data_IF_530835081148
#
_entry.id   IF_530835081148
#
_cell.length_a   1.000
_cell.length_b   1.000
_cell.length_c   1.000
_cell.angle_alpha   90.00
_cell.angle_beta   90.00
_cell.angle_gamma   90.00
#
_symmetry.space_group_name_H-M   'P 1'
#
loop_
_entity.id
_entity.type
_entity.pdbx_description
1 polymer ?
#
# COMPACT_ATOMS: atom_id res chain seq x y z
N UNK A 1 31.78 1.47 -17.44
CA UNK A 1 31.91 2.86 -17.25
C UNK A 1 30.15 3.96 -17.51
N UNK A 2 30.30 3.96 -16.39
CA UNK A 2 29.03 5.10 -16.78
C UNK A 2 29.58 6.79 -17.17
N UNK A 3 28.89 7.63 -17.99
CA UNK A 3 29.29 8.89 -18.65
C UNK A 3 29.62 9.51 -16.69
N UNK A 4 31.07 10.00 -16.88
CA UNK A 4 31.36 10.67 -15.64
C UNK A 4 30.08 12.09 -16.18
N UNK A 5 29.53 12.60 -15.22
CA UNK A 5 28.46 13.35 -15.52
C UNK A 5 28.87 14.78 -15.13
N UNK A 6 29.14 15.64 -16.12
CA UNK A 6 29.65 17.04 -15.97
C UNK A 6 29.11 17.77 -14.48
N UNK A 7 30.61 17.87 -13.97
CA UNK A 7 30.13 18.59 -12.27
C UNK A 7 29.34 20.00 -12.40
N UNK A 8 29.58 20.57 -13.47
CA UNK A 8 28.86 22.10 -13.89
C UNK A 8 27.10 21.73 -13.72
N UNK A 9 26.55 20.70 -14.70
CA UNK A 9 25.30 20.47 -14.63
C UNK A 9 25.10 19.45 -13.36
N UNK A 10 25.63 19.12 -12.45
CA UNK A 10 25.51 18.21 -11.14
C UNK A 10 25.16 18.97 -10.37
N UNK A 11 26.04 20.51 -10.47
CA UNK A 11 25.78 21.91 -9.42
C UNK A 11 24.64 22.19 -9.79
N UNK A 12 24.00 22.86 -11.10
CA UNK A 12 22.78 23.31 -11.49
C UNK A 12 21.85 22.73 -11.37
N UNK A 13 21.72 21.30 -11.68
CA UNK A 13 20.74 20.44 -11.43
C UNK A 13 20.26 20.49 -9.70
N UNK A 14 21.41 20.50 -9.03
CA UNK A 14 21.08 20.24 -7.56
C UNK A 14 20.58 21.86 -6.97
N UNK A 15 21.30 23.00 -7.46
CA UNK A 15 21.00 24.79 -7.26
C UNK A 15 19.48 24.43 -7.38
N UNK A 16 18.69 24.03 -8.60
CA UNK A 16 17.42 24.24 -9.08
C UNK A 16 16.50 23.94 -7.66
N UNK A 17 16.92 22.56 -7.19
CA UNK A 17 16.78 21.45 -6.83
C UNK A 17 15.98 22.46 -5.06
N UNK A 18 17.37 23.01 -4.67
CA UNK A 18 17.75 23.57 -3.25
C UNK A 18 16.53 24.94 -3.71
N UNK A 19 16.42 25.50 -4.89
CA UNK A 19 15.93 26.76 -4.87
C UNK A 19 13.99 26.29 -5.03
N UNK A 20 13.80 25.30 -4.91
CA UNK A 20 12.49 24.84 -4.82
C UNK A 20 11.81 25.76 -3.35
N UNK A 21 9.92 24.81 -2.82
CA UNK A 21 9.80 25.50 -1.69
C UNK A 21 9.98 24.25 -0.99
N UNK A 22 10.20 24.42 0.36
CA UNK A 22 10.32 23.66 1.45
C UNK A 22 11.12 21.91 0.93
N UNK A 23 12.16 22.46 0.06
CA UNK A 23 12.86 20.89 -0.27
C UNK A 23 14.03 20.53 0.85
N UNK A 24 14.04 20.92 1.57
CA UNK A 24 15.16 20.60 3.14
C UNK A 24 14.29 19.74 3.67
N UNK A 25 12.90 19.36 3.57
CA UNK A 25 11.87 18.50 3.99
C UNK A 25 11.73 17.31 2.91
N UNK A 26 12.24 17.43 1.87
CA UNK A 26 12.38 16.21 0.59
C UNK A 26 12.92 15.09 1.97
N UNK A 27 12.59 13.89 0.74
CA UNK A 27 13.35 12.68 2.17
C UNK A 27 14.85 12.47 1.23
N UNK A 28 15.21 13.25 -0.31
CA UNK A 28 16.23 12.61 -0.96
C UNK A 28 16.93 14.00 -0.65
N UNK A 29 17.20 14.61 0.13
CA UNK A 29 18.07 15.98 0.39
C UNK A 29 19.37 15.43 0.94
N UNK A 30 19.46 14.89 1.82
CA UNK A 30 21.46 14.73 2.56
C UNK A 30 21.89 13.70 1.33
N UNK A 31 21.15 12.67 0.28
CA UNK A 31 21.44 12.53 -0.65
C UNK A 31 22.10 13.41 -2.24
N UNK A 32 20.97 14.58 -2.12
CA UNK A 32 21.62 15.35 -3.17
C UNK A 32 22.51 16.59 -2.48
N UNK A 33 21.96 16.78 -1.07
CA UNK A 33 23.84 17.46 -0.56
C UNK A 33 24.86 17.20 -1.13
N UNK A 34 25.31 15.58 -0.53
CA UNK A 34 26.12 14.68 -0.69
C UNK A 34 26.94 15.19 -1.96
N UNK A 35 26.24 14.97 -3.34
CA UNK A 35 26.12 14.89 -4.62
C UNK A 35 26.61 16.24 -5.32
N UNK A 36 25.86 17.35 -4.35
CA UNK A 36 26.53 18.69 -4.74
C UNK A 36 28.04 18.92 -4.21
N UNK A 37 28.36 18.65 -2.70
CA UNK A 37 29.12 18.77 -2.29
C UNK A 37 30.32 18.24 -3.27
N UNK A 38 29.86 16.75 -3.78
CA UNK A 38 31.21 15.69 -4.58
C UNK A 38 31.39 16.40 -5.79
N UNK A 39 31.19 17.37 -6.29
CA UNK A 39 31.13 18.17 -7.21
C UNK A 39 31.69 19.61 -7.17
N UNK A 40 32.07 19.96 -6.09
CA UNK A 40 32.29 20.97 -5.53
C UNK A 40 31.88 22.06 -5.47
N UNK A 41 30.38 21.97 -4.78
CA UNK A 41 29.62 23.00 -4.65
C UNK A 41 29.45 24.17 -3.45
N UNK A 42 29.30 24.97 -3.42
CA UNK A 42 29.66 26.08 -2.49
C UNK A 42 28.69 25.72 -1.51
N UNK A 43 28.66 25.32 0.39
CA UNK A 43 28.20 25.12 1.09
C UNK A 43 27.03 26.69 1.64
N UNK A 44 27.93 27.77 1.83
CA UNK A 44 27.10 28.78 2.15
C UNK A 44 25.99 29.29 1.26
N UNK A 45 26.29 28.67 0.22
CA UNK A 45 24.86 29.08 -1.09
C UNK A 45 23.86 28.01 -1.09
N UNK A 46 23.91 27.19 -0.87
CA UNK A 46 23.09 25.77 -0.39
C UNK A 46 22.34 26.21 1.03
N UNK A 47 23.20 26.82 2.07
CA UNK A 47 22.62 26.99 3.18
C UNK A 47 21.69 28.36 2.95
N UNK A 48 22.13 29.19 1.85
CA UNK A 48 21.23 30.27 1.56
C UNK A 48 19.87 29.74 0.96
N UNK A 49 19.74 29.32 0.05
CA UNK A 49 18.88 28.44 -1.03
C UNK A 49 17.89 28.02 -0.05
N UNK A 50 18.26 26.93 1.07
CA UNK A 50 17.62 26.20 1.66
C UNK A 50 16.51 26.48 2.56
N UNK A 51 17.41 28.00 3.61
CA UNK A 51 16.73 28.72 4.17
C UNK A 51 15.57 29.64 3.80
N UNK A 52 15.82 30.67 2.42
CA UNK A 52 15.26 31.24 1.72
C UNK A 52 13.92 30.46 1.43
N UNK A 53 13.92 29.70 0.90
CA UNK A 53 13.08 28.99 0.01
C UNK A 53 11.97 27.97 1.37
N UNK A 54 12.94 27.87 2.22
CA UNK A 54 11.56 27.20 3.42
C UNK A 54 10.55 27.94 4.13
N UNK A 55 9.72 27.56 3.64
CA UNK A 55 8.03 28.02 4.02
C UNK A 55 6.97 27.35 5.37
N UNK A 56 8.05 26.56 5.29
CA UNK A 56 7.06 25.32 6.47
C UNK A 56 5.48 25.12 6.33
N UNK A 57 5.14 24.66 5.29
CA UNK A 57 3.86 23.99 5.04
C UNK A 57 3.19 23.53 5.77
N UNK A 58 4.67 21.99 5.77
CA UNK A 58 4.22 20.83 6.66
C UNK A 58 3.99 20.95 8.46
N UNK A 59 4.75 22.26 8.83
CA UNK A 59 4.37 22.56 10.36
C UNK A 59 3.51 23.70 10.42
N UNK A 60 2.77 24.41 9.12
CA UNK A 60 1.70 25.05 9.30
C UNK A 60 0.37 24.19 9.26
N UNK A 61 0.36 22.97 8.88
CA UNK A 61 -0.57 22.48 8.77
C UNK A 61 -0.34 21.34 9.80
N UNK A 62 0.07 21.03 10.47
CA UNK A 62 0.37 20.34 12.15
C UNK A 62 0.01 21.55 13.01
N UNK A 63 -0.30 23.01 12.97
CA UNK A 63 -0.29 24.05 13.81
C UNK A 63 -1.80 24.38 13.67
N UNK A 64 -2.15 24.27 12.50
CA UNK A 64 -3.39 23.89 12.02
C UNK A 64 -4.39 23.02 12.63
N UNK A 65 -4.16 21.76 12.54
CA UNK A 65 -4.29 20.58 13.19
C UNK A 65 -4.74 20.64 14.70
N UNK A 66 -3.46 21.14 15.38
CA UNK A 66 -3.84 21.17 16.57
C UNK A 66 -4.82 22.58 17.04
N UNK A 67 -4.77 23.43 16.24
CA UNK A 67 -6.12 24.79 16.46
C UNK A 67 -7.72 24.23 16.04
N UNK A 68 -7.90 23.64 15.26
CA UNK A 68 -8.94 22.23 15.54
C UNK A 68 -8.76 21.90 16.48
N UNK A 69 -7.92 20.92 17.18
CA UNK A 69 -8.64 20.36 18.47
C UNK A 69 -8.70 21.42 19.64
N UNK A 70 -8.00 22.67 19.74
CA UNK A 70 -7.99 23.68 20.42
C UNK A 70 -9.77 23.69 20.68
N UNK A 71 -10.15 24.23 19.43
CA UNK A 71 -11.65 24.67 18.84
C UNK A 71 -12.25 23.90 19.14
N UNK A 72 -12.37 22.60 19.59
CA UNK A 72 -12.99 21.54 20.19
C UNK A 72 -13.79 20.15 18.88
N UNK A 73 -12.79 20.33 18.10
CA UNK A 73 -13.05 19.55 17.09
C UNK A 73 -12.02 18.20 17.81
N UNK A 74 -12.89 16.72 17.87
CA UNK A 74 -12.25 15.70 18.28
C UNK A 74 -11.10 14.94 17.65
N UNK A 75 -9.98 15.04 18.11
CA UNK A 75 -8.66 14.40 17.97
C UNK A 75 -9.07 13.28 16.65
N UNK A 76 -9.41 12.65 16.92
CA UNK A 76 -9.64 11.22 16.17
C UNK A 76 -10.33 11.70 14.67
N UNK A 77 -11.20 12.98 14.52
CA UNK A 77 -11.77 13.48 13.51
C UNK A 77 -10.64 14.24 12.76
N UNK A 78 -9.60 15.05 13.28
CA UNK A 78 -8.53 15.65 13.15
C UNK A 78 -7.50 14.95 12.10
N UNK A 79 -7.35 13.26 12.93
CA UNK A 79 -6.47 12.30 12.16
C UNK A 79 -7.36 12.34 11.04
N UNK A 80 -8.16 11.62 11.21
CA UNK A 80 -9.58 11.13 9.83
C UNK A 80 -9.12 12.09 8.97
N UNK A 81 -9.34 13.28 8.97
CA UNK A 81 -9.15 14.13 8.10
C UNK A 81 -7.59 14.33 7.54
N UNK A 82 -6.51 14.01 7.63
CA UNK A 82 -5.11 13.74 7.19
C UNK A 82 -5.19 12.79 6.71
N UNK A 83 -5.67 11.64 7.22
CA UNK A 83 -5.56 10.22 6.80
C UNK A 83 -6.22 10.07 5.32
N UNK A 84 -7.55 10.50 5.50
CA UNK A 84 -8.47 10.76 3.86
C UNK A 84 -7.80 11.65 2.67
N UNK A 85 -7.56 12.43 3.22
CA UNK A 85 -6.79 13.39 2.25
C UNK A 85 -5.29 12.88 2.17
N UNK A 86 -4.73 12.23 2.87
CA UNK A 86 -3.44 11.29 1.87
C UNK A 86 -4.08 10.09 0.74
N UNK A 87 -5.00 9.37 1.95
CA UNK A 87 -5.18 8.42 0.62
C UNK A 87 -5.72 8.79 -0.19
N UNK A 88 -6.91 9.67 -0.75
CA UNK A 88 -7.25 10.73 -1.93
C UNK A 88 -5.86 11.36 -2.99
N UNK A 89 -4.44 11.50 -2.25
CA UNK A 89 -4.01 11.77 -2.63
C UNK A 89 -2.67 10.84 -3.72
N UNK A 90 -3.06 9.45 -2.56
CA UNK A 90 -2.24 8.55 -3.12
C UNK A 90 -3.06 8.05 -4.17
N UNK A 91 -4.54 7.72 -3.93
CA UNK A 91 -5.36 7.43 -5.32
C UNK A 91 -5.01 7.91 -6.56
N UNK A 92 -4.90 9.23 -6.12
CA UNK A 92 -4.80 10.28 -7.63
C UNK A 92 -3.14 10.19 -8.66
N UNK A 93 -2.21 9.74 -7.58
CA UNK A 93 -1.11 10.06 -8.40
C UNK A 93 -0.15 8.67 -8.00
N UNK A 94 -0.43 7.43 -7.83
CA UNK A 94 -0.38 5.90 -7.48
C UNK A 94 0.27 5.71 -8.90
N UNK A 95 1.98 5.26 -9.41
CA UNK A 95 1.91 4.91 -10.32
C UNK A 95 2.84 3.55 -10.00
N UNK A 96 1.94 2.60 -10.46
CA UNK A 96 1.89 1.30 -10.36
C UNK A 96 3.60 0.47 -10.61
N UNK A 97 3.88 1.07 -11.85
CA UNK A 97 5.36 1.27 -12.39
C UNK A 97 6.56 1.74 -11.54
N UNK A 98 6.30 2.95 -11.14
CA UNK A 98 7.33 3.08 -10.53
C UNK A 98 7.36 2.69 -9.06
N UNK A 99 6.40 2.35 -8.28
CA UNK A 99 6.28 1.51 -7.40
C UNK A 99 6.86 0.14 -7.15
N UNK A 100 6.66 -0.69 -9.02
CA UNK A 100 7.60 -1.80 -8.92
C UNK A 100 8.82 -1.56 -9.28
N UNK A 101 9.37 -0.49 -9.47
CA UNK A 101 11.04 -0.15 -9.37
C UNK A 101 11.11 -0.40 -8.14
N UNK A 102 10.82 0.54 -7.25
CA UNK A 102 11.13 0.74 -5.65
C UNK A 102 11.33 -0.38 -5.32
N UNK A 103 10.13 -1.55 -5.39
CA UNK A 103 9.88 -2.77 -4.63
C UNK A 103 10.86 -3.70 -5.15
N UNK A 104 10.75 -3.50 -6.37
CA UNK A 104 12.23 -4.72 -6.87
C UNK A 104 13.88 -4.21 -7.00
N UNK A 105 13.94 -2.98 -6.69
CA UNK A 105 15.79 -2.52 -6.38
C UNK A 105 15.88 -2.59 -5.17
N UNK A 106 15.16 -2.73 -4.02
CA UNK A 106 15.40 -2.95 -2.59
C UNK A 106 15.74 -4.45 -2.58
N UNK A 107 14.95 -5.13 -3.20
CA UNK A 107 15.62 -6.85 -3.08
C UNK A 107 15.22 -7.32 -1.92
N UNK A 108 15.01 -6.66 -0.78
CA UNK A 108 13.90 -7.07 0.64
C UNK A 108 12.75 -6.56 0.35
N UNK A 109 11.99 -7.09 1.45
CA UNK A 109 10.11 -6.45 2.03
C UNK A 109 10.71 -5.10 2.44
N UNK A 110 10.37 -4.23 2.07
CA UNK A 110 10.47 -2.38 2.79
C UNK A 110 9.60 -2.69 4.13
N UNK A 111 10.65 -2.13 5.23
CA UNK A 111 10.46 -2.14 6.33
C UNK A 111 8.68 -1.25 6.58
N UNK A 112 9.08 -0.12 5.78
CA UNK A 112 7.68 0.58 5.62
C UNK A 112 6.45 0.05 5.55
N UNK A 113 6.24 -0.49 4.82
CA UNK A 113 5.56 -1.40 4.04
C UNK A 113 4.78 -2.34 5.39
N UNK A 114 5.82 -2.83 6.12
CA UNK A 114 5.36 -3.96 6.72
C UNK A 114 4.56 -3.31 7.88
N UNK A 115 4.71 -1.97 8.24
CA UNK A 115 4.16 -0.99 9.62
C UNK A 115 3.30 -0.45 9.16
N UNK A 116 3.37 -0.36 7.32
CA UNK A 116 1.86 0.00 6.78
C UNK A 116 0.65 -0.32 6.92
N UNK A 117 0.92 -2.09 6.94
CA UNK A 117 -0.26 -2.59 6.86
C UNK A 117 -0.48 -3.01 8.29
N UNK A 118 -0.12 -2.37 9.27
CA UNK A 118 -0.46 -3.10 10.70
C UNK A 118 -1.79 -2.23 11.12
N UNK A 119 -2.29 -1.20 9.99
CA UNK A 119 -2.99 0.01 10.20
C UNK A 119 -4.15 -0.35 8.91
N UNK A 120 -5.77 -0.69 9.40
CA UNK A 120 -6.95 -1.23 8.67
C UNK A 120 -6.52 -0.17 7.59
N UNK A 121 -6.98 1.39 8.00
CA UNK A 121 -7.11 2.61 6.52
C UNK A 121 -5.98 2.09 5.54
N UNK A 122 -4.74 1.73 5.84
CA UNK A 122 -3.80 1.30 4.75
C UNK A 122 -4.54 0.15 4.02
N UNK A 123 -4.72 -0.96 4.80
CA UNK A 123 -5.35 -2.19 4.21
C UNK A 123 -6.29 -1.77 3.31
N UNK A 124 -7.00 -1.16 3.76
CA UNK A 124 -8.34 -0.83 2.81
C UNK A 124 -7.61 0.36 1.57
N UNK A 125 -6.80 1.36 1.34
CA UNK A 125 -6.02 1.62 0.54
C UNK A 125 -5.33 0.90 -0.61
N UNK A 126 -5.03 -0.21 -0.01
CA UNK A 126 -4.08 -1.14 -0.57
C UNK A 126 -5.24 -2.22 -1.55
N UNK A 127 -6.08 -2.80 -0.79
CA UNK A 127 -6.92 -3.44 -1.53
C UNK A 127 -7.35 -2.94 -2.86
N UNK A 128 -7.97 -1.50 -2.56
CA UNK A 128 -8.25 -0.39 -3.55
C UNK A 128 -7.77 -0.34 -4.70
N UNK A 129 -6.29 -0.55 -4.65
CA UNK A 129 -5.40 0.38 -5.44
C UNK A 129 -4.96 -1.46 -6.41
N UNK A 130 -5.17 -2.25 -5.14
CA UNK A 130 -4.65 -3.48 -6.59
C UNK A 130 -5.87 -4.45 -7.11
N UNK A 131 -6.97 -3.55 -6.90
CA UNK A 131 -8.10 -3.64 -7.74
C UNK A 131 -8.14 -2.91 -8.84
N UNK A 132 -8.01 -1.70 -9.00
CA UNK A 132 -7.35 -1.03 -10.16
C UNK A 132 -6.51 -1.14 -11.09
N UNK A 133 -5.13 -1.85 -10.31
CA UNK A 133 -3.71 -2.49 -10.87
C UNK A 133 -3.30 -3.31 -10.66
N UNK A 134 -4.25 -4.24 -10.99
CA UNK A 134 -4.22 -5.88 -10.88
C UNK A 134 -2.72 -6.50 -11.17
N UNK A 135 -1.86 -5.85 -12.51
CA UNK A 135 -0.99 -6.28 -12.54
C UNK A 135 0.49 -5.57 -12.07
N UNK A 136 0.58 -5.11 -10.81
CA UNK A 136 1.35 -4.27 -9.76
C UNK A 136 1.88 -5.32 -8.93
N UNK A 137 3.26 -5.83 -9.12
CA UNK A 137 3.50 -6.66 -8.44
C UNK A 137 3.65 -6.12 -6.98
N UNK A 138 3.83 -5.54 -6.61
CA UNK A 138 4.28 -5.00 -5.29
C UNK A 138 2.65 -5.05 -4.36
N UNK A 139 1.99 -4.12 -5.37
CA UNK A 139 0.61 -4.29 -4.70
C UNK A 139 0.29 -5.92 -4.13
N UNK A 140 0.53 -6.64 -5.19
CA UNK A 140 -0.21 -8.34 -5.12
C UNK A 140 0.71 -8.81 -3.88
N UNK A 141 2.21 -8.43 -3.71
CA UNK A 141 3.09 -8.85 -2.49
C UNK A 141 2.73 -8.42 -1.16
N UNK A 142 2.24 -7.09 -1.02
CA UNK A 142 1.21 -6.13 0.16
C UNK A 142 0.20 -7.01 0.52
N UNK A 143 -0.67 -7.60 -0.76
CA UNK A 143 -1.86 -8.12 -0.36
C UNK A 143 -1.39 -9.70 0.54
N UNK A 144 -0.54 -10.52 -0.19
CA UNK A 144 0.02 -11.42 0.83
C UNK A 144 0.43 -11.15 1.75
N UNK A 145 1.12 -10.45 2.28
CA UNK A 145 1.87 -9.78 3.18
C UNK A 145 0.79 -9.88 4.41
N UNK A 146 -0.45 -9.04 3.83
CA UNK A 146 -1.79 -8.46 4.87
C UNK A 146 -2.03 -9.85 5.39
N UNK A 147 -2.20 -11.01 4.18
CA UNK A 147 -3.13 -12.49 4.22
C UNK A 147 -1.80 -13.36 5.48
N UNK A 148 -1.23 -13.49 5.30
CA UNK A 148 0.28 -14.07 6.34
C UNK A 148 0.36 -12.87 7.23
N UNK A 149 -0.02 -12.06 8.02
CA UNK A 149 -0.76 -11.04 8.63
C UNK A 149 -1.86 -11.47 9.71
N UNK A 150 -2.90 -12.28 8.66
CA UNK A 150 -4.21 -13.00 9.71
C UNK A 150 -5.08 -12.12 9.20
N UNK A 151 -4.56 -10.77 8.59
CA UNK A 151 -5.66 -9.82 7.93
C UNK A 151 -6.89 -10.27 7.00
N UNK A 152 -6.41 -11.52 6.26
CA UNK A 152 -7.07 -12.12 5.22
C UNK A 152 -8.71 -12.14 5.10
N UNK A 153 -9.26 -11.51 6.09
CA UNK A 153 -11.32 -11.45 6.22
C UNK A 153 -11.81 -10.11 6.13
N UNK A 154 -10.71 -9.25 6.00
CA UNK A 154 -10.50 -7.93 5.64
C UNK A 154 -10.88 -7.91 4.09
N UNK A 155 -10.43 -8.86 3.10
CA UNK A 155 -10.42 -8.66 1.64
C UNK A 155 -11.80 -9.19 1.64
N UNK A 156 -12.49 -8.22 1.41
CA UNK A 156 -14.07 -7.87 1.45
C UNK A 156 -14.07 -7.82 -0.02
N UNK A 157 -13.16 -7.63 -0.95
CA UNK A 157 -13.40 -7.52 -2.89
C UNK A 157 -13.23 -9.32 -2.78
N UNK A 158 -13.90 -9.63 -3.44
CA UNK A 158 -14.00 -10.50 -4.29
C UNK A 158 -12.98 -10.91 -5.59
N UNK A 159 -13.02 -9.58 -6.31
CA UNK A 159 -11.95 -9.73 -7.38
C UNK A 159 -10.32 -9.65 -6.92
N UNK A 160 -10.41 -9.05 -5.63
CA UNK A 160 -9.04 -9.21 -5.19
C UNK A 160 -8.49 -10.19 -4.89
N UNK A 161 -9.03 -10.88 -4.03
CA UNK A 161 -8.86 -12.56 -3.80
C UNK A 161 -9.12 -13.09 -4.74
N UNK A 162 -9.72 -13.06 -5.85
CA UNK A 162 -9.72 -13.84 -7.13
C UNK A 162 -8.75 -14.07 -8.07
N UNK A 163 -7.71 -12.92 -7.73
CA UNK A 163 -6.69 -12.67 -8.72
C UNK A 163 -5.23 -13.32 -8.24
N UNK A 164 -5.14 -13.82 -6.88
CA UNK A 164 -4.21 -14.62 -5.99
C UNK A 164 -4.72 -15.74 -5.79
N UNK A 165 -4.00 -17.20 -6.40
CA UNK A 165 -4.15 -18.22 -5.63
C UNK A 165 -4.25 -18.76 -4.48
N UNK A 166 -3.17 -18.32 -3.63
CA UNK A 166 -2.89 -18.49 -2.45
C UNK A 166 -3.71 -17.79 -1.42
N UNK A 167 -4.37 -16.36 -1.57
CA UNK A 167 -5.11 -15.34 -1.10
C UNK A 167 -6.48 -15.84 -1.13
N UNK A 168 -6.90 -16.72 -2.21
CA UNK A 168 -8.26 -16.98 -2.85
C UNK A 168 -8.83 -18.21 -1.76
N UNK A 169 -7.39 -19.24 -1.96
CA UNK A 169 -7.51 -20.39 -1.30
C UNK A 169 -7.63 -20.58 0.35
N UNK A 170 -6.93 -19.54 0.75
CA UNK A 170 -7.32 -18.85 2.06
C UNK A 170 -8.52 -18.77 2.30
N UNK A 171 -9.36 -17.51 1.70
CA UNK A 171 -10.20 -17.33 1.86
C UNK A 171 -11.64 -18.39 1.28
N UNK A 172 -11.36 -19.12 0.74
CA UNK A 172 -12.35 -19.98 0.24
C UNK A 172 -11.98 -20.96 1.57
N UNK A 173 -11.00 -21.71 2.06
CA UNK A 173 -11.38 -22.63 3.00
C UNK A 173 -11.55 -21.76 4.06
N UNK A 174 -11.40 -20.51 4.96
CA UNK A 174 -12.34 -19.62 5.62
C UNK A 174 -13.88 -19.84 5.30
N UNK A 175 -14.48 -19.46 4.54
CA UNK A 175 -15.72 -19.49 3.98
C UNK A 175 -16.17 -21.07 4.08
N UNK A 176 -15.36 -21.78 3.34
CA UNK A 176 -16.17 -23.23 3.89
C UNK A 176 -16.09 -23.76 5.70
N UNK A 177 -15.01 -23.40 6.28
CA UNK A 177 -14.36 -23.89 7.43
C UNK A 177 -16.27 -23.31 8.55
N UNK A 178 -16.33 -21.76 8.09
CA UNK A 178 -17.72 -20.93 8.78
C UNK A 178 -18.56 -22.04 8.14
N UNK A 179 -19.03 -21.97 7.25
CA UNK A 179 -20.81 -22.64 6.39
C UNK A 179 -20.46 -24.28 7.08
N UNK A 180 -19.44 -25.40 7.13
CA UNK A 180 -19.15 -26.47 8.05
C UNK A 180 -19.50 -26.24 9.44
N UNK A 181 -19.10 -25.15 10.36
CA UNK A 181 -19.46 -24.50 11.40
C UNK A 181 -20.58 -23.73 12.01
N UNK A 182 -20.91 -23.17 11.04
CA UNK A 182 -22.52 -22.48 11.27
C UNK A 182 -23.77 -23.21 11.01
N UNK A 183 -24.27 -23.35 12.14
CA UNK A 183 -25.68 -24.37 12.02
C UNK A 183 -27.26 -23.68 11.80
N UNK A 184 -26.83 -22.23 12.05
CA UNK A 184 -28.51 -21.06 11.59
C UNK A 184 -27.96 -20.22 10.37
N UNK A 185 -26.60 -19.86 10.26
CA UNK A 185 -26.56 -19.05 9.10
C UNK A 185 -26.53 -19.38 7.97
N UNK A 186 -26.21 -21.11 7.73
CA UNK A 186 -26.03 -21.66 6.53
C UNK A 186 -26.46 -20.87 5.00
N UNK A 187 -27.30 -20.35 4.63
CA UNK A 187 -27.42 -20.04 3.44
C UNK A 187 -27.26 -18.76 3.14
N UNK A 188 -26.99 -17.52 3.96
CA UNK A 188 -25.94 -16.57 3.77
C UNK A 188 -24.36 -17.22 3.53
N UNK A 189 -24.06 -18.02 4.50
CA UNK A 189 -22.81 -18.38 4.16
C UNK A 189 -22.40 -19.12 2.77
N UNK A 190 -23.46 -19.81 2.42
CA UNK A 190 -23.82 -20.36 1.03
C UNK A 190 -23.86 -19.11 -0.23
N UNK A 191 -24.30 -18.12 0.23
CA UNK A 191 -24.30 -17.12 -1.16
C UNK A 191 -23.14 -16.24 -1.18
N UNK A 192 -22.60 -15.86 0.20
CA UNK A 192 -20.83 -15.51 -0.13
C UNK A 192 -20.00 -16.30 -0.43
N UNK A 193 -19.95 -17.43 -0.44
CA UNK A 193 -19.09 -18.38 -0.85
C UNK A 193 -19.23 -18.46 -2.30
N UNK A 194 -20.70 -18.76 -2.48
CA UNK A 194 -21.18 -18.69 -4.20
C UNK A 194 -20.89 -17.53 -5.26
N UNK A 195 -20.97 -16.24 -4.52
CA UNK A 195 -20.25 -15.13 -5.03
C UNK A 195 -18.96 -15.01 -5.16
N UNK A 196 -18.44 -16.17 -4.10
CA UNK A 196 -16.47 -15.56 -4.32
C UNK A 196 -16.35 -16.67 -5.54
N UNK A 197 -16.87 -17.66 -5.19
CA UNK A 197 -16.34 -19.17 -6.11
C UNK A 197 -16.63 -18.84 -7.77
N UNK A 198 -17.97 -17.62 -7.89
CA UNK A 198 -18.42 -18.13 -9.30
C UNK A 198 -17.85 -16.37 -10.03
N UNK A 199 -16.86 -15.95 -9.35
CA UNK A 199 -16.57 -14.66 -10.07
C UNK A 199 -15.66 -14.83 -10.97
N UNK A 200 -14.87 -16.04 -11.24
CA UNK A 200 -14.40 -16.29 -12.69
C UNK A 200 -14.48 -17.30 -12.79
N UNK A 201 -14.26 -17.94 -13.93
CA UNK A 201 -14.37 -19.46 -14.21
C UNK A 201 -12.99 -20.58 -13.83
N UNK A 202 -12.06 -19.20 -13.61
CA UNK A 202 -10.58 -20.16 -13.03
C UNK A 202 -11.14 -20.32 -11.72
N UNK A 203 -11.28 -19.44 -10.64
CA UNK A 203 -12.08 -19.77 -9.22
C UNK A 203 -12.97 -21.11 -9.43
N UNK A 204 -14.08 -21.00 -10.48
CA UNK A 204 -15.05 -21.70 -9.95
C UNK A 204 -14.89 -23.30 -10.13
N UNK A 205 -13.55 -23.28 -11.37
CA UNK A 205 -12.91 -24.95 -11.86
C UNK A 205 -12.50 -24.93 -10.59
N UNK A 206 -11.05 -24.18 -9.88
CA UNK A 206 -10.51 -24.16 -8.86
C UNK A 206 -11.09 -24.94 -7.72
N UNK A 207 -11.95 -24.20 -7.19
CA UNK A 207 -12.94 -24.78 -6.34
C UNK A 207 -13.87 -26.30 -5.92
N UNK A 208 -14.02 -25.83 -7.48
CA UNK A 208 -14.96 -27.59 -7.65
C UNK A 208 -13.56 -28.43 -7.13
N UNK A 209 -12.83 -28.33 -8.21
CA UNK A 209 -11.64 -29.42 -7.60
C UNK A 209 -11.54 -30.00 -6.50
N UNK A 210 -11.31 -28.81 -5.64
CA UNK A 210 -11.10 -28.29 -4.01
C UNK A 210 -12.05 -29.43 -3.42
N UNK A 211 -13.37 -29.52 -3.61
CA UNK A 211 -14.47 -29.68 -3.04
C UNK A 211 -14.83 -30.85 -3.38
N UNK A 212 -14.19 -31.47 -4.40
CA UNK A 212 -14.35 -32.56 -5.10
C UNK A 212 -13.35 -33.63 -4.65
N UNK A 213 -12.52 -33.09 -4.36
CA UNK A 213 -11.23 -33.99 -3.86
C UNK A 213 -11.67 -34.11 -1.84
N UNK A 214 -12.33 -33.30 -1.33
CA UNK A 214 -12.78 -33.01 -0.21
C UNK A 214 -14.27 -33.79 0.17
N UNK A 215 -15.17 -34.00 -1.02
CA UNK A 215 -16.21 -34.97 -1.33
C UNK A 215 -16.00 -36.66 -1.37
N UNK A 216 -14.41 -36.95 -1.30
CA UNK A 216 -14.22 -38.15 -1.75
C UNK A 216 -13.81 -38.91 -0.06
N UNK A 217 -13.48 -38.13 0.74
CA UNK A 217 -13.11 -38.54 2.64
C UNK A 217 -14.23 -39.06 2.89
N UNK A 218 -14.25 -40.08 3.10
CA UNK A 218 -15.24 -41.34 3.72
C UNK A 218 -15.71 -40.85 5.30
N UNK A 219 -15.18 -39.79 5.67
CA UNK A 219 -14.84 -39.40 7.01
C UNK A 219 -15.54 -37.71 7.08
N UNK A 220 -16.94 -38.03 6.51
CA UNK A 220 -17.69 -35.97 6.43
C UNK A 220 -17.85 -35.71 5.06
N UNK A 221 -16.63 -36.33 4.33
CA UNK A 221 -16.96 -35.78 3.12
C UNK A 221 -18.08 -35.46 2.29
N UNK A 222 -19.67 -36.06 3.16
CA UNK A 222 -20.59 -36.27 2.61
C UNK A 222 -21.37 -34.38 2.86
N UNK A 223 -20.96 -33.85 3.66
CA UNK A 223 -21.19 -32.48 4.38
C UNK A 223 -20.27 -31.35 3.67
N UNK A 224 -19.61 -31.47 2.94
CA UNK A 224 -18.90 -30.96 1.87
C UNK A 224 -19.48 -31.26 0.25
#
# INVERSE_FOLDING_TARGET
>A
DDPMENPQEVLNECLEKFSTPDYIMEPGIFSQLKRYFQAGGNPEQVIELLSQNYKAVAQMANLVAEWLILGGVNVTEVQAMVENHLKDMILKTFDPKKADTIFTEEGETPAWLTEMIEHPTWRSLIYRLAEEYPDCLMLNFTIKLISDAGFQREITSISTAAQQIEVFSRVLKTSISNFLESSDDWQSSVEECAKMVCHGQHTYVYSQVLLQVLSLESKGGSKV
#
